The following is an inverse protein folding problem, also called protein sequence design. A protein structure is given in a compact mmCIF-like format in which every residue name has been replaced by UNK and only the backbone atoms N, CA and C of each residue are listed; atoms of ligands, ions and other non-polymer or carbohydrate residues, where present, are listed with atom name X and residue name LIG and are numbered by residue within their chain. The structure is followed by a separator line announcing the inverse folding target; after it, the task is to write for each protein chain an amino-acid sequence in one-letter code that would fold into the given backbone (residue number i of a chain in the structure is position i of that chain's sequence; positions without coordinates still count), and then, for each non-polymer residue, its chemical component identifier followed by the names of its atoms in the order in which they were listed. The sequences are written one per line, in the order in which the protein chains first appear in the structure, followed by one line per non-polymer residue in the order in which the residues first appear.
data_IF_237401897066
#
_entry.id   IF_237401897066
#
_cell.length_a   1.000
_cell.length_b   1.000
_cell.length_c   1.000
_cell.angle_alpha   90.00
_cell.angle_beta   90.00
_cell.angle_gamma   90.00
#
_symmetry.space_group_name_H-M   'P 1'
#
loop_
_entity.id
_entity.type
_entity.pdbx_description
1 polymer ?
#
# COMPACT_ATOMS: atom_id res chain seq x y z
N UNK A 1 -21.04 21.20 -15.70
CA UNK A 1 -19.36 20.39 -16.09
C UNK A 1 -19.00 20.38 -17.07
N UNK A 2 -18.32 21.54 -17.30
CA UNK A 2 -17.22 21.54 -18.72
C UNK A 2 -15.80 21.34 -18.74
N UNK A 3 -15.42 20.06 -19.48
CA UNK A 3 -14.58 19.87 -20.38
C UNK A 3 -12.90 19.67 -20.09
N UNK A 4 -13.15 18.11 -18.98
CA UNK A 4 -12.00 17.23 -18.47
C UNK A 4 -11.64 16.77 -19.90
N UNK A 5 -11.18 15.85 -20.22
CA UNK A 5 -11.23 14.97 -21.67
C UNK A 5 -9.98 13.90 -20.63
N UNK A 6 -10.38 12.36 -21.25
CA UNK A 6 -9.53 11.61 -20.68
C UNK A 6 -8.62 10.86 -22.14
N UNK A 7 -6.92 10.51 -21.96
CA UNK A 7 -6.41 10.09 -23.18
C UNK A 7 -7.26 8.82 -24.49
N UNK A 8 -7.61 8.35 -23.34
CA UNK A 8 -8.66 6.88 -23.79
C UNK A 8 -9.97 7.64 -24.85
N UNK A 9 -10.26 9.07 -24.18
CA UNK A 9 -11.24 9.55 -24.80
C UNK A 9 -11.12 10.04 -26.28
N UNK A 10 -9.84 10.49 -26.59
CA UNK A 10 -8.77 10.87 -27.65
C UNK A 10 -8.44 10.09 -28.15
N UNK A 11 -8.02 8.93 -28.04
CA UNK A 11 -7.17 8.10 -28.56
C UNK A 11 -8.04 7.12 -29.37
N UNK A 12 -9.64 7.27 -28.94
CA UNK A 12 -9.99 5.88 -29.60
C UNK A 12 -10.92 7.19 -30.64
N UNK A 13 -10.50 7.78 -31.34
CA UNK A 13 -10.48 8.58 -32.49
C UNK A 13 -9.67 7.89 -33.70
N UNK A 14 -9.05 7.27 -33.38
CA UNK A 14 -8.85 6.23 -34.28
C UNK A 14 -8.75 5.07 -33.79
N UNK A 15 -8.72 4.34 -35.27
CA UNK A 15 -9.49 2.97 -35.57
C UNK A 15 -8.64 1.72 -34.91
N UNK A 16 -7.42 1.98 -35.36
CA UNK A 16 -6.42 0.92 -35.01
C UNK A 16 -4.82 1.43 -34.79
N UNK A 17 -3.93 0.66 -33.89
CA UNK A 17 -2.79 0.56 -34.33
C UNK A 17 -2.27 1.25 -35.64
N UNK A 18 -1.13 2.45 -35.87
CA UNK A 18 -0.34 2.89 -36.69
C UNK A 18 -1.35 3.69 -37.66
N UNK A 19 -2.33 3.58 -37.26
CA UNK A 19 -3.42 4.46 -38.16
C UNK A 19 -2.77 6.05 -38.21
N UNK A 20 -2.81 6.60 -39.17
CA UNK A 20 -2.55 8.21 -39.34
C UNK A 20 -3.52 9.14 -39.53
N UNK A 21 -3.85 10.01 -38.50
CA UNK A 21 -4.95 11.23 -39.16
C UNK A 21 -4.50 12.28 -39.06
N UNK A 22 -4.93 13.26 -39.78
CA UNK A 22 -4.30 15.02 -40.01
C UNK A 22 -5.15 15.69 -38.73
N UNK A 23 -4.55 16.51 -38.24
CA UNK A 23 -5.13 17.75 -37.08
C UNK A 23 -6.70 18.04 -37.79
N UNK A 24 -7.05 18.36 -38.52
CA UNK A 24 -8.53 18.79 -38.91
C UNK A 24 -9.30 17.61 -38.75
N UNK A 25 -8.81 16.39 -39.03
CA UNK A 25 -9.94 14.84 -38.82
C UNK A 25 -10.12 15.17 -37.19
N UNK A 26 -8.91 15.21 -36.79
CA UNK A 26 -8.72 15.29 -35.08
C UNK A 26 -9.87 15.93 -34.17
N UNK A 27 -9.79 17.31 -34.82
CA UNK A 27 -10.31 18.52 -34.86
C UNK A 27 -11.52 18.51 -34.44
N UNK A 28 -11.87 17.68 -35.82
CA UNK A 28 -13.29 17.37 -35.91
C UNK A 28 -13.98 16.49 -35.19
N UNK A 29 -13.42 15.47 -34.57
CA UNK A 29 -14.11 14.29 -33.74
C UNK A 29 -14.14 15.05 -32.60
N UNK A 30 -13.09 15.82 -32.11
CA UNK A 30 -13.24 16.46 -30.76
C UNK A 30 -13.96 17.57 -30.57
N UNK A 31 -14.82 18.43 -31.67
CA UNK A 31 -15.55 18.97 -31.51
C UNK A 31 -17.21 18.39 -31.53
N UNK A 32 -17.01 17.25 -32.25
CA UNK A 32 -18.06 16.38 -32.42
C UNK A 32 -18.24 15.38 -31.15
N UNK A 33 -17.15 15.30 -30.19
CA UNK A 33 -17.42 15.33 -28.93
C UNK A 33 -17.70 15.74 -27.60
N UNK A 34 -17.68 17.16 -27.68
CA UNK A 34 -17.79 18.17 -26.71
C UNK A 34 -16.74 18.21 -26.39
N UNK A 35 -15.61 17.69 -26.65
CA UNK A 35 -14.07 18.21 -26.09
C UNK A 35 -13.43 19.78 -26.28
N UNK A 36 -13.95 19.81 -27.61
CA UNK A 36 -13.53 21.01 -28.11
C UNK A 36 -14.76 22.36 -28.20
N UNK A 37 -15.09 23.43 -28.08
CA UNK A 37 -16.18 23.90 -28.14
C UNK A 37 -16.72 24.38 -29.36
N UNK A 38 -15.72 24.37 -30.11
CA UNK A 38 -15.97 25.33 -31.26
C UNK A 38 -15.09 24.60 -32.72
N UNK A 39 -15.30 24.45 -33.93
CA UNK A 39 -14.36 24.40 -35.06
C UNK A 39 -13.16 25.11 -35.18
N UNK A 40 -13.54 26.34 -34.90
CA UNK A 40 -13.06 27.52 -35.31
C UNK A 40 -11.69 28.18 -34.27
N UNK A 41 -11.53 26.55 -33.35
CA UNK A 41 -10.26 27.12 -31.64
C UNK A 41 -10.01 26.33 -31.57
N UNK A 42 -8.43 26.12 -32.56
CA UNK A 42 -7.45 24.84 -32.60
C UNK A 42 -6.52 24.52 -31.24
N UNK A 43 -6.60 25.72 -30.41
CA UNK A 43 -5.61 25.70 -29.40
C UNK A 43 -5.88 24.66 -28.56
N UNK A 44 -7.25 24.20 -27.85
CA UNK A 44 -6.92 23.27 -27.30
C UNK A 44 -7.03 21.85 -27.69
N UNK A 45 -7.25 21.63 -29.36
CA UNK A 45 -6.50 20.66 -29.68
C UNK A 45 -5.31 20.20 -29.81
N UNK A 46 -4.66 21.39 -29.95
CA UNK A 46 -2.97 21.59 -30.27
C UNK A 46 -2.39 20.82 -28.84
N UNK A 47 -2.95 21.35 -27.85
CA UNK A 47 -2.91 20.88 -26.23
C UNK A 47 -3.16 19.70 -26.02
N UNK A 48 -3.92 19.23 -26.17
CA UNK A 48 -4.21 17.85 -26.16
C UNK A 48 -3.42 17.06 -26.99
N UNK A 49 -3.15 16.85 -28.27
CA UNK A 49 -2.00 16.44 -29.10
C UNK A 49 -0.60 16.53 -28.44
N UNK A 50 0.02 17.82 -27.84
CA UNK A 50 1.36 17.88 -27.42
C UNK A 50 1.13 17.24 -26.12
N UNK A 51 0.46 17.16 -25.73
CA UNK A 51 0.31 15.77 -24.08
C UNK A 51 0.35 14.34 -24.48
N UNK A 52 -0.57 14.01 -25.47
CA UNK A 52 -0.60 12.46 -26.11
C UNK A 52 0.77 12.22 -26.81
N UNK A 53 1.84 13.44 -27.45
CA UNK A 53 2.65 13.29 -27.60
C UNK A 53 3.45 13.06 -26.77
N UNK A 54 4.09 13.74 -25.98
CA UNK A 54 4.72 13.83 -24.54
C UNK A 54 4.37 12.46 -24.20
N UNK A 55 3.56 12.00 -23.77
CA UNK A 55 2.96 10.97 -23.22
C UNK A 55 3.29 9.46 -24.38
N UNK A 56 4.00 9.42 -25.15
CA UNK A 56 4.44 8.78 -26.17
C UNK A 56 3.05 7.69 -26.69
N UNK A 57 1.59 8.56 -26.50
CA UNK A 57 0.89 7.64 -27.43
C UNK A 57 0.08 7.66 -28.42
N UNK A 58 0.93 8.93 -29.36
CA UNK A 58 1.05 9.09 -30.72
C UNK A 58 2.16 9.77 -30.60
N UNK A 59 2.48 9.95 -32.62
CA UNK A 59 3.49 10.47 -32.87
C UNK A 59 3.25 11.38 -34.20
N UNK A 60 3.95 12.33 -34.29
CA UNK A 60 3.92 13.25 -35.41
C UNK A 60 4.80 12.95 -36.68
N UNK A 61 4.29 12.27 -37.29
CA UNK A 61 4.33 11.93 -38.49
C UNK A 61 4.76 12.74 -40.03
N UNK A 62 3.99 13.87 -39.86
CA UNK A 62 4.15 15.02 -40.90
C UNK A 62 3.80 15.89 -40.19
N UNK A 63 3.89 17.23 -41.24
CA UNK A 63 3.56 18.67 -41.08
C UNK A 63 1.52 18.69 -40.81
N UNK A 64 0.79 18.63 -39.67
CA UNK A 64 -0.23 18.28 -39.06
C UNK A 64 -0.68 17.32 -39.07
N UNK A 65 0.04 15.55 -38.66
CA UNK A 65 -0.41 14.33 -39.14
C UNK A 65 0.39 13.52 -38.11
N UNK A 66 -0.72 12.94 -37.29
CA UNK A 66 -0.43 11.93 -35.96
C UNK A 66 -0.87 10.77 -36.09
N UNK A 67 0.00 9.56 -35.84
CA UNK A 67 0.10 8.20 -35.79
C UNK A 67 0.14 7.94 -34.39
N UNK A 68 -1.42 6.95 -34.12
CA UNK A 68 -1.27 5.82 -32.70
C UNK A 68 -0.30 5.12 -33.03
N UNK A 69 0.54 4.99 -31.38
CA UNK A 69 1.34 4.37 -31.16
C UNK A 69 0.86 2.50 -30.62
N UNK A 70 -0.35 3.19 -29.83
CA UNK A 70 -0.99 1.84 -28.98
C UNK A 70 -2.28 1.41 -29.67
N UNK A 71 -2.48 0.34 -29.40
CA UNK A 71 -4.06 -0.17 -30.06
C UNK A 71 -5.25 1.04 -29.56
N UNK A 72 -6.14 1.92 -30.04
CA UNK A 72 -6.99 2.74 -29.32
C UNK A 72 -8.09 2.37 -28.52
N UNK A 73 -8.51 0.65 -29.17
CA UNK A 73 -9.48 0.09 -28.16
C UNK A 73 -8.71 -0.65 -26.81
N UNK A 74 -7.95 -1.33 -27.05
CA UNK A 74 -7.29 -1.69 -25.82
C UNK A 74 -6.59 -0.72 -24.39
N UNK A 75 -5.81 0.08 -25.25
CA UNK A 75 -5.69 1.50 -24.63
C UNK A 75 -7.08 2.48 -23.61
N UNK A 76 -8.15 2.54 -24.66
CA UNK A 76 -9.54 2.77 -23.88
C UNK A 76 -10.18 1.60 -23.00
N UNK A 77 -9.95 0.34 -23.05
CA UNK A 77 -10.41 -0.40 -22.52
C UNK A 77 -9.46 -0.42 -20.61
N UNK A 78 -8.40 -0.18 -21.01
CA UNK A 78 -7.37 0.17 -19.68
C UNK A 78 -7.83 1.05 -19.11
N UNK A 79 -7.80 2.32 -19.79
CA UNK A 79 -7.84 3.75 -19.28
C UNK A 79 -9.29 3.60 -18.42
N UNK A 80 -10.52 2.99 -19.09
CA UNK A 80 -11.37 2.87 -18.65
C UNK A 80 -11.51 1.56 -17.42
N UNK A 81 -10.69 0.69 -17.41
CA UNK A 81 -10.71 -0.35 -16.16
C UNK A 81 -9.94 0.77 -14.56
N UNK A 82 -8.83 1.34 -15.51
CA UNK A 82 -7.84 2.40 -14.77
C UNK A 82 -8.54 3.37 -13.74
N UNK A 83 -9.52 3.94 -14.55
CA UNK A 83 -10.27 4.99 -13.78
C UNK A 83 -11.39 4.38 -12.90
N UNK A 84 -11.83 3.43 -12.83
CA UNK A 84 -12.78 2.66 -11.74
C UNK A 84 -12.31 2.52 -10.49
N UNK A 85 -13.35 2.39 -9.37
CA UNK A 85 -12.70 2.36 -8.06
C UNK A 85 -12.17 1.48 -7.60
N UNK A 86 -10.77 1.87 -7.39
CA UNK A 86 -9.75 0.50 -6.94
C UNK A 86 -9.82 -0.35 -5.63
N UNK A 87 -10.49 -1.52 -5.28
CA UNK A 87 -9.95 -2.19 -3.93
C UNK A 87 -8.50 -2.24 -4.35
N UNK A 88 -8.35 -2.11 -2.90
CA UNK A 88 -7.10 -2.50 -2.53
C UNK A 88 -6.72 -4.16 -1.22
N UNK A 89 -6.05 -4.74 -1.97
CA UNK A 89 -6.03 -5.85 -1.14
C UNK A 89 -4.87 -6.78 -0.62
N UNK A 90 -5.30 -6.56 0.61
CA UNK A 90 -3.27 -7.26 1.36
C UNK A 90 -2.81 -8.53 1.18
N UNK A 91 -2.37 -9.21 0.87
CA UNK A 91 -1.75 -10.48 0.79
C UNK A 91 -0.29 -10.26 1.44
N UNK A 92 -0.19 -11.72 2.13
CA UNK A 92 1.16 -12.20 2.92
C UNK A 92 1.00 -12.42 4.43
N UNK A 93 1.69 -12.68 5.00
CA UNK A 93 1.86 -12.90 6.63
C UNK A 93 3.02 -11.41 6.44
N UNK A 94 4.23 -11.98 7.32
CA UNK A 94 5.26 -10.87 8.03
C UNK A 94 5.19 -9.73 7.05
N UNK A 95 5.44 -9.44 5.67
CA UNK A 95 5.48 -8.53 4.76
C UNK A 95 4.44 -8.80 3.41
N UNK A 96 3.13 -7.77 3.95
CA UNK A 96 2.30 -7.48 3.24
C UNK A 96 2.63 -7.08 1.66
N UNK A 97 2.24 -7.59 0.50
CA UNK A 97 2.16 -7.19 -0.52
C UNK A 97 0.21 -6.86 -1.00
N UNK A 98 0.50 -5.77 -1.82
CA UNK A 98 -0.98 -4.95 -1.77
C UNK A 98 -1.47 -5.52 -3.48
N UNK A 99 -2.15 -5.68 -3.37
CA UNK A 99 -2.79 -6.22 -5.04
C UNK A 99 -3.83 -5.52 -5.39
N UNK A 100 -4.16 -4.62 -6.30
CA UNK A 100 -5.08 -3.95 -6.60
C UNK A 100 -6.45 -4.62 -7.66
N UNK A 101 -7.37 -4.49 -7.08
CA UNK A 101 -8.46 -5.24 -8.18
C UNK A 101 -9.77 -3.93 -8.22
N UNK A 102 -10.03 -4.76 -9.54
CA UNK A 102 -11.44 -3.75 -9.54
C UNK A 102 -12.92 -4.61 -10.38
N UNK A 103 -13.59 -4.09 -9.76
CA UNK A 103 -14.91 -4.86 -9.88
C UNK A 103 -15.77 -4.32 -11.03
N UNK A 104 -15.90 -5.14 -11.97
CA UNK A 104 -16.73 -4.75 -13.28
C UNK A 104 -18.43 -5.27 -12.96
N UNK A 105 -19.25 -4.29 -13.08
CA UNK A 105 -20.69 -3.93 -12.74
C UNK A 105 -21.00 -4.39 -11.66
N UNK A 106 -20.05 -3.96 -10.42
CA UNK A 106 -20.53 -4.22 -8.88
C UNK A 106 -20.95 -2.17 -8.76
N UNK A 107 -22.42 -2.49 -8.21
CA UNK A 107 -22.86 -1.43 -7.48
C UNK A 107 -21.73 -0.44 -6.91
N UNK A 108 -21.41 0.83 -6.89
CA UNK A 108 -20.75 1.66 -6.02
C UNK A 108 -21.22 1.96 -4.66
N UNK A 109 -22.44 1.94 -5.21
CA UNK A 109 -23.23 2.07 -3.46
C UNK A 109 -23.10 0.72 -2.20
N UNK A 110 -23.07 -0.49 -3.26
CA UNK A 110 -23.04 -1.38 -2.11
C UNK A 110 -21.40 -1.16 -1.22
N UNK A 111 -20.29 -0.03 -1.82
CA UNK A 111 -19.00 0.09 -1.27
C UNK A 111 -19.41 0.46 -0.01
N UNK A 112 -20.61 1.41 0.41
CA UNK A 112 -21.15 2.21 1.67
C UNK A 112 -21.50 1.08 2.53
N UNK A 113 -21.84 0.17 2.30
CA UNK A 113 -22.03 -1.17 3.67
C UNK A 113 -21.04 -1.60 4.39
N UNK A 114 -21.07 -1.55 5.40
CA UNK A 114 -19.78 -1.71 5.90
C UNK A 114 -19.85 -3.46 6.30
N UNK A 115 -20.92 -4.31 5.78
CA UNK A 115 -20.87 -5.84 5.83
C UNK A 115 -20.01 -6.08 4.53
N UNK A 116 -20.40 -5.61 3.23
CA UNK A 116 -20.11 -5.56 1.96
C UNK A 116 -17.85 -5.22 1.75
N UNK A 117 -17.73 -4.18 2.58
CA UNK A 117 -16.41 -3.88 2.78
C UNK A 117 -15.21 -5.17 3.58
N UNK A 118 -16.29 -5.85 4.98
CA UNK A 118 -15.84 -7.14 5.71
C UNK A 118 -15.35 -7.85 4.46
N UNK A 119 -16.53 -8.35 3.89
CA UNK A 119 -17.20 -9.30 2.68
C UNK A 119 -15.96 -9.68 1.78
N UNK A 120 -15.73 -8.57 1.34
CA UNK A 120 -14.66 -8.04 0.27
C UNK A 120 -12.55 -8.21 0.84
N UNK A 121 -12.62 -8.01 1.86
CA UNK A 121 -11.62 -7.90 2.73
C UNK A 121 -11.23 -9.70 3.17
N UNK A 122 -12.07 -9.99 3.43
CA UNK A 122 -12.01 -11.77 3.65
C UNK A 122 -12.13 -12.50 2.00
N UNK A 123 -12.65 -12.19 1.05
CA UNK A 123 -12.40 -12.30 0.02
C UNK A 123 -11.75 -11.85 -1.11
N UNK A 124 -11.10 -10.63 -0.72
CA UNK A 124 -9.79 -10.19 -1.34
C UNK A 124 -8.73 -10.49 -1.24
N UNK A 125 -8.18 -10.80 0.44
CA UNK A 125 -7.31 -11.71 0.87
C UNK A 125 -6.83 -13.02 0.02
N UNK A 126 -7.93 -13.76 -0.01
CA UNK A 126 -7.90 -15.11 -0.56
C UNK A 126 -7.73 -15.32 -2.16
N UNK A 127 -8.47 -13.98 -2.82
CA UNK A 127 -8.40 -13.97 -4.02
C UNK A 127 -6.82 -14.16 -4.58
N UNK A 128 -6.18 -13.29 -3.65
CA UNK A 128 -4.80 -12.27 -3.94
C UNK A 128 -3.73 -13.48 -3.58
N UNK A 129 -3.79 -14.18 -2.48
CA UNK A 129 -3.23 -15.45 -2.48
C UNK A 129 -3.16 -16.92 -3.28
N UNK A 130 -4.42 -16.69 -4.12
CA UNK A 130 -4.31 -17.67 -5.07
C UNK A 130 -3.76 -17.19 -6.69
N UNK A 131 -4.01 -15.86 -6.83
CA UNK A 131 -3.00 -15.36 -7.73
C UNK A 131 -1.93 -15.16 -7.48
N UNK A 132 -1.36 -15.05 -6.33
CA UNK A 132 0.41 -14.72 -6.12
C UNK A 132 0.82 -16.53 -6.03
N UNK A 133 -0.12 -17.44 -5.73
CA UNK A 133 -0.11 -19.07 -5.99
C UNK A 133 0.16 -19.33 -8.04
N UNK A 134 -0.91 -19.11 -8.34
CA UNK A 134 -0.73 -18.96 -9.72
C UNK A 134 0.20 -18.83 -10.46
N UNK A 135 0.50 -17.12 -10.13
CA UNK A 135 1.51 -16.45 -10.71
C UNK A 135 3.27 -17.37 -10.46
N UNK A 136 3.36 -17.64 -9.23
CA UNK A 136 4.66 -18.51 -9.38
C UNK A 136 4.77 -20.00 -9.44
N UNK A 137 3.24 -20.70 -9.71
CA UNK A 137 3.67 -21.70 -10.45
C UNK A 137 3.98 -21.46 -12.18
N UNK A 138 2.73 -20.40 -12.97
CA UNK A 138 2.90 -20.08 -13.92
C UNK A 138 5.02 -19.87 -14.51
N UNK A 139 5.34 -19.06 -13.26
CA UNK A 139 6.70 -18.56 -13.58
C UNK A 139 7.51 -19.85 -13.72
N UNK A 140 7.53 -21.15 -12.79
CA UNK A 140 8.16 -22.32 -12.54
C UNK A 140 8.05 -22.90 -13.99
N UNK A 141 6.64 -23.31 -14.57
CA UNK A 141 6.57 -23.89 -15.56
C UNK A 141 6.93 -22.92 -17.16
N UNK A 142 6.91 -21.84 -17.02
CA UNK A 142 7.77 -21.10 -18.14
C UNK A 142 9.37 -21.24 -18.21
N UNK A 143 10.09 -21.17 -16.86
CA UNK A 143 11.30 -21.28 -16.75
C UNK A 143 11.78 -22.94 -16.55
N UNK A 144 11.47 -23.63 -15.99
CA UNK A 144 12.04 -24.96 -15.31
C UNK A 144 11.11 -26.02 -16.29
N UNK A 145 10.15 -25.53 -16.67
CA UNK A 145 8.95 -26.73 -17.59
C UNK A 145 8.12 -27.82 -16.31
N UNK A 146 7.97 -28.83 -16.59
CA UNK A 146 7.27 -29.79 -15.45
C UNK A 146 8.20 -30.38 -14.70
N UNK A 147 9.91 -29.84 -14.59
CA UNK A 147 10.80 -30.62 -13.60
C UNK A 147 10.97 -29.29 -12.47
N UNK A 148 10.09 -28.50 -12.85
CA UNK A 148 10.40 -27.24 -11.48
C UNK A 148 9.57 -27.83 -10.08
N UNK A 149 10.30 -27.79 -8.85
CA UNK A 149 10.08 -27.99 -7.71
C UNK A 149 8.89 -27.19 -7.44
N UNK A 150 7.62 -27.67 -6.72
CA UNK A 150 5.94 -26.71 -6.41
C UNK A 150 6.08 -26.05 -5.11
N UNK A 151 5.92 -24.50 -5.33
CA UNK A 151 6.24 -23.43 -4.21
C UNK A 151 4.97 -24.63 -2.89
N UNK A 152 5.85 -24.36 -1.86
CA UNK A 152 5.21 -24.94 -0.53
C UNK A 152 4.10 -23.55 -0.22
N UNK A 153 4.14 -22.08 -1.06
CA UNK A 153 2.83 -21.61 -0.89
C UNK A 153 1.83 -22.10 -1.60
N UNK A 154 2.00 -22.72 -3.07
CA UNK A 154 1.19 -23.00 -4.01
C UNK A 154 0.32 -24.31 -2.92
N UNK A 155 1.28 -25.57 -2.55
CA UNK A 155 0.74 -26.30 -1.72
C UNK A 155 -0.09 -25.94 -0.16
N UNK A 156 0.47 -24.52 0.25
CA UNK A 156 -0.73 -24.11 1.45
C UNK A 156 -2.25 -24.02 1.07
N UNK A 157 -1.90 -23.53 -0.33
CA UNK A 157 -3.53 -22.45 -0.71
C UNK A 157 -3.74 -23.66 -1.19
N UNK A 158 -3.46 -25.21 -1.74
CA UNK A 158 -4.40 -26.28 -2.38
C UNK A 158 -4.95 -26.15 -0.98
N UNK A 159 -4.43 -27.20 0.04
CA UNK A 159 -4.84 -27.79 1.26
C UNK A 159 -5.61 -26.97 1.57
N UNK A 160 -5.86 -25.33 2.02
CA UNK A 160 -7.10 -24.71 2.47
C UNK A 160 -8.04 -24.58 1.57
N UNK A 161 -7.94 -24.75 1.00
CA UNK A 161 -9.10 -24.75 -0.31
C UNK A 161 -10.01 -25.82 -0.49
N UNK A 162 -9.02 -27.11 0.10
CA UNK A 162 -9.49 -28.88 -0.12
C UNK A 162 -11.20 -28.39 0.38
N UNK A 163 -10.78 -27.90 1.98
CA UNK A 163 -12.25 -28.16 2.64
C UNK A 163 -13.54 -27.57 1.44
N UNK A 164 -13.26 -26.61 1.07
CA UNK A 164 -14.68 -25.85 1.05
C UNK A 164 -14.70 -26.74 -0.59
N UNK A 165 -13.72 -26.90 -1.50
CA UNK A 165 -14.12 -27.69 -2.56
C UNK A 165 -14.82 -28.65 -2.23
N UNK A 166 -14.43 -29.48 -1.30
CA UNK A 166 -15.14 -31.03 -0.87
C UNK A 166 -16.45 -30.43 -0.57
N UNK A 167 -17.25 -29.59 0.31
CA UNK A 167 -18.30 -29.25 0.76
C UNK A 167 -19.01 -28.45 -0.40
N UNK A 168 -18.50 -27.78 -1.00
CA UNK A 168 -19.28 -26.92 -1.55
C UNK A 168 -19.23 -27.86 -2.94
N UNK A 169 -18.12 -27.90 -4.00
CA UNK A 169 -18.29 -28.15 -5.16
C UNK A 169 -18.46 -30.03 -5.70
N UNK A 170 -17.41 -30.62 -4.76
CA UNK A 170 -17.62 -32.25 -4.84
C UNK A 170 -18.86 -32.81 -4.60
N UNK A 171 -19.28 -32.15 -3.32
CA UNK A 171 -20.67 -32.97 -2.21
C UNK A 171 -21.65 -32.85 -3.32
N UNK A 172 -21.53 -31.67 -4.31
CA UNK A 172 -22.94 -31.62 -5.48
C UNK A 172 -22.93 -30.62 -6.24
N UNK A 173 -22.22 -31.03 -7.74
CA UNK A 173 -22.14 -29.87 -8.76
C UNK A 173 -23.88 -29.53 -9.32
N UNK A 174 -24.54 -29.99 -8.58
CA UNK A 174 -26.13 -29.46 -8.98
C UNK A 174 -26.96 -28.93 -8.46
N UNK A 175 -26.65 -27.67 -7.33
CA UNK A 175 -27.30 -27.05 -6.53
C UNK A 175 -27.71 -27.54 -5.41
N UNK A 176 -26.99 -28.98 -5.29
CA UNK A 176 -26.99 -29.76 -4.35
C UNK A 176 -26.19 -30.35 -3.43
N UNK A 177 -24.92 -29.23 -3.19
CA UNK A 177 -24.21 -28.99 -1.65
C UNK A 177 -25.11 -28.88 -0.38
N UNK A 178 -24.27 -28.74 0.56
CA UNK A 178 -25.07 -28.68 1.70
C UNK A 178 -25.63 -27.24 1.78
N UNK A 179 -26.78 -27.40 2.41
CA UNK A 179 -27.38 -26.31 2.70
C UNK A 179 -26.82 -25.03 3.35
N UNK A 180 -26.80 -23.76 3.14
CA UNK A 180 -25.88 -23.26 3.70
C UNK A 180 -26.33 -23.23 5.21
N UNK A 181 -27.14 -23.59 6.18
CA UNK A 181 -27.14 -23.88 7.41
C UNK A 181 -26.74 -25.03 7.63
N UNK A 182 -26.59 -26.18 7.11
CA UNK A 182 -25.65 -27.10 6.99
C UNK A 182 -24.60 -27.15 7.14
N UNK A 183 -23.84 -26.13 5.88
CA UNK A 183 -22.67 -25.78 5.93
C UNK A 183 -21.99 -24.98 7.12
N UNK A 184 -22.98 -24.32 7.60
CA UNK A 184 -22.45 -23.79 9.20
C UNK A 184 -22.63 -24.76 10.19
N UNK A 185 -23.01 -25.45 10.01
CA UNK A 185 -23.20 -26.46 11.08
C UNK A 185 -21.86 -27.57 10.85
N UNK A 186 -21.14 -28.02 9.62
CA UNK A 186 -20.41 -28.60 9.57
C UNK A 186 -19.34 -27.71 9.70
N UNK A 187 -19.10 -26.81 9.45
CA UNK A 187 -18.27 -25.57 9.64
C UNK A 187 -17.79 -25.74 10.98
N UNK A 188 -18.78 -24.99 12.30
CA UNK A 188 -18.13 -25.08 13.59
C UNK A 188 -18.18 -26.41 13.98
N UNK A 189 -18.25 -27.89 13.69
CA UNK A 189 -18.20 -28.88 13.85
C UNK A 189 -16.12 -28.90 14.05
N UNK A 190 -16.14 -28.60 12.02
CA UNK A 190 -14.86 -28.67 12.36
C UNK A 190 -13.84 -27.60 13.11
N UNK A 191 -14.17 -26.12 13.53
CA UNK A 191 -13.35 -25.49 14.09
C UNK A 191 -13.63 -25.86 15.50
N UNK A 192 -14.37 -26.72 15.72
CA UNK A 192 -14.53 -27.09 17.39
C UNK A 192 -13.32 -28.44 17.51
N UNK A 193 -13.43 -29.02 16.38
CA UNK A 193 -11.89 -30.43 16.55
C UNK A 193 -10.95 -29.81 16.06
N UNK A 194 -10.37 -28.30 16.03
CA UNK A 194 -9.05 -28.28 16.01
C UNK A 194 -8.36 -28.21 17.16
N UNK A 195 -7.39 -28.24 17.57
CA UNK A 195 -6.73 -28.43 18.37
C UNK A 195 -6.86 -27.51 19.00
N UNK A 196 -6.75 -27.08 20.43
CA UNK A 196 -6.55 -25.83 21.21
C UNK A 196 -5.71 -25.25 21.02
N UNK A 197 -4.29 -25.87 20.88
CA UNK A 197 -2.91 -24.65 20.68
C UNK A 197 -2.54 -25.38 19.60
N UNK A 198 -1.55 -24.85 18.21
CA UNK A 198 -0.83 -25.03 17.21
C UNK A 198 0.15 -24.80 17.86
N UNK A 199 1.34 -25.78 18.49
CA UNK A 199 2.92 -25.38 18.95
C UNK A 199 3.56 -24.48 17.83
N UNK A 200 3.45 -23.76 17.58
CA UNK A 200 4.45 -22.82 17.18
C UNK A 200 5.78 -23.07 17.34
N UNK A 201 7.17 -23.66 17.12
CA UNK A 201 8.29 -23.41 17.03
C UNK A 201 8.81 -22.11 17.68
N UNK A 202 9.17 -21.94 19.25
CA UNK A 202 9.26 -21.35 20.07
C UNK A 202 9.01 -20.05 20.09
N UNK A 203 8.15 -19.39 21.50
CA UNK A 203 7.84 -18.37 21.94
C UNK A 203 7.40 -17.56 21.47
N UNK A 204 6.40 -17.37 20.15
CA UNK A 204 5.01 -16.52 20.02
C UNK A 204 3.58 -17.43 20.42
N UNK A 205 3.10 -17.12 21.68
CA UNK A 205 1.55 -17.37 22.01
C UNK A 205 1.10 -16.00 21.16
N UNK A 206 0.09 -15.81 19.56
CA UNK A 206 -0.84 -15.26 19.69
C UNK A 206 -1.73 -15.70 20.10
N UNK A 207 -2.83 -14.99 20.15
CA UNK A 207 -4.22 -15.93 20.39
C UNK A 207 -4.43 -17.34 20.22
N UNK A 208 -4.39 -18.40 20.52
CA UNK A 208 -5.06 -19.50 19.82
C UNK A 208 -5.25 -19.39 17.98
N UNK A 209 -4.81 -19.89 17.43
CA UNK A 209 -5.48 -19.86 15.50
C UNK A 209 -6.71 -19.79 15.90
N UNK A 210 -7.44 -21.02 16.60
CA UNK A 210 -8.79 -21.04 17.13
C UNK A 210 -9.52 -20.00 17.27
N UNK A 211 -8.99 -19.52 18.52
CA UNK A 211 -9.38 -18.25 18.88
C UNK A 211 -9.67 -17.03 17.80
N UNK A 212 -8.69 -16.15 17.20
CA UNK A 212 -9.04 -15.78 15.78
C UNK A 212 -9.98 -16.38 14.67
N UNK A 213 -10.33 -17.55 14.68
CA UNK A 213 -10.92 -18.14 13.48
C UNK A 213 -12.74 -18.19 13.99
N UNK A 214 -12.39 -18.50 15.25
CA UNK A 214 -13.84 -18.31 16.14
C UNK A 214 -14.66 -17.49 16.08
N UNK A 215 -13.69 -15.94 16.32
CA UNK A 215 -14.18 -14.78 15.79
C UNK A 215 -14.81 -14.32 14.69
N UNK A 216 -13.79 -14.34 13.85
CA UNK A 216 -14.17 -14.47 12.66
C UNK A 216 -15.44 -15.04 11.87
N UNK A 217 -15.25 -16.26 12.73
CA UNK A 217 -16.96 -17.00 12.18
C UNK A 217 -17.84 -16.47 13.06
N UNK A 218 -17.91 -16.10 14.19
CA UNK A 218 -19.34 -15.21 14.75
C UNK A 218 -19.60 -14.14 13.70
N UNK A 219 -18.61 -13.30 13.40
CA UNK A 219 -18.82 -12.07 13.02
C UNK A 219 -19.99 -12.77 11.36
N UNK A 220 -19.29 -13.71 10.68
CA UNK A 220 -20.16 -14.05 9.69
C UNK A 220 -21.14 -14.45 9.72
N UNK A 221 -21.55 -15.02 10.94
CA UNK A 221 -22.62 -15.91 11.76
C UNK A 221 -23.84 -14.55 11.69
N UNK A 222 -23.37 -13.39 12.12
CA UNK A 222 -23.89 -12.09 12.62
C UNK A 222 -24.42 -11.75 11.60
N UNK A 223 -23.29 -11.29 10.26
CA UNK A 223 -23.76 -10.88 9.24
C UNK A 223 -24.63 -11.68 8.39
N UNK A 224 -25.03 -13.03 8.64
CA UNK A 224 -26.03 -13.78 7.90
C UNK A 224 -27.29 -13.34 8.54
N UNK A 225 -27.31 -13.24 9.80
CA UNK A 225 -28.35 -12.86 10.75
C UNK A 225 -29.60 -11.41 9.86
N UNK A 226 -28.02 -10.94 9.57
CA UNK A 226 -28.81 -9.25 9.26
C UNK A 226 -29.20 -9.05 7.52
N UNK A 227 -28.66 -10.32 7.12
CA UNK A 227 -29.21 -10.39 5.85
C UNK A 227 -30.19 -11.39 5.61
N UNK A 228 -30.56 -12.31 7.12
CA UNK A 228 -31.87 -13.09 6.87
C UNK A 228 -33.15 -12.16 7.05
N UNK A 229 -32.89 -10.85 7.98
CA UNK A 229 -33.97 -9.69 8.25
C UNK A 229 -33.86 -9.20 7.38
N UNK A 230 -33.47 -8.95 6.16
CA UNK A 230 -33.02 -8.03 5.45
C UNK A 230 -33.71 -9.07 3.98
N UNK A 231 -35.28 -9.22 3.82
CA UNK A 231 -35.67 -9.47 2.35
C UNK A 231 -35.13 -8.96 1.26
N UNK A 232 -34.13 -9.39 1.19
CA UNK A 232 -33.56 -8.71 -0.45
C UNK A 232 -33.73 -10.07 -1.29
N UNK A 233 -34.78 -10.34 -2.04
CA UNK A 233 -34.85 -10.99 -3.11
C UNK A 233 -34.03 -10.45 -4.31
N UNK A 234 -33.24 -11.47 -4.07
CA UNK A 234 -32.35 -11.37 -5.17
C UNK A 234 -32.31 -11.99 -6.58
N UNK A 235 -32.87 -10.93 -7.19
CA UNK A 235 -32.92 -11.42 -8.96
C UNK A 235 -31.70 -11.89 -9.43
N UNK A 236 -32.34 -13.23 -9.76
CA UNK A 236 -30.99 -14.26 -10.37
C UNK A 236 -30.40 -13.83 -11.71
N UNK A 237 -31.06 -12.70 -12.66
CA UNK A 237 -30.97 -13.09 -13.60
C UNK A 237 -29.63 -11.89 -13.67
N UNK A 238 -29.66 -10.95 -12.46
CA UNK A 238 -28.84 -9.75 -12.75
C UNK A 238 -26.80 -9.96 -12.90
N UNK A 239 -26.72 -11.17 -12.65
CA UNK A 239 -25.45 -11.62 -12.17
C UNK A 239 -24.62 -11.77 -13.54
N UNK A 240 -25.22 -12.05 -14.85
CA UNK A 240 -24.52 -12.41 -15.63
C UNK A 240 -23.33 -11.46 -16.14
N UNK A 241 -22.86 -9.85 -15.30
CA UNK A 241 -21.70 -9.07 -15.91
C UNK A 241 -20.76 -8.81 -15.07
N UNK A 242 -20.40 -9.65 -13.93
CA UNK A 242 -19.72 -9.29 -13.01
C UNK A 242 -18.71 -9.94 -13.54
N UNK A 243 -17.20 -9.39 -13.71
CA UNK A 243 -15.85 -9.79 -13.86
C UNK A 243 -15.28 -8.87 -12.73
N UNK A 244 -13.71 -9.42 -11.96
CA UNK A 244 -12.76 -9.07 -11.46
C UNK A 244 -11.75 -8.72 -12.02
N UNK A 245 -10.81 -8.01 -12.28
CA UNK A 245 -9.60 -7.65 -12.92
C UNK A 245 -8.60 -7.42 -11.62
N UNK A 246 -8.23 -8.96 -11.02
CA UNK A 246 -6.67 -8.50 -10.24
C UNK A 246 -5.65 -8.08 -11.26
N UNK A 247 -4.89 -6.60 -10.63
CA UNK A 247 -3.50 -6.27 -11.44
C UNK A 247 -2.37 -6.41 -10.58
N UNK A 248 -1.26 -6.17 -10.74
CA UNK A 248 -0.21 -6.27 -9.76
C UNK A 248 -0.24 -4.83 -9.02
N UNK A 249 0.00 -4.74 -7.86
CA UNK A 249 0.06 -3.03 -6.98
C UNK A 249 1.10 -2.20 -7.95
N UNK A 250 0.09 -1.19 -8.34
CA UNK A 250 0.83 0.18 -9.15
C UNK A 250 2.28 -0.02 -8.22
N UNK A 251 2.55 -0.18 -7.01
CA UNK A 251 4.03 0.11 -6.33
C UNK A 251 5.29 -0.70 -7.67
N UNK A 252 4.64 -1.86 -7.86
CA UNK A 252 5.32 -2.36 -9.38
C UNK A 252 5.62 -2.05 -10.62
N UNK A 253 5.11 -1.23 -10.63
CA UNK A 253 5.08 -0.13 -12.09
C UNK A 253 5.52 1.36 -12.36
N UNK A 254 5.28 1.74 -10.99
CA UNK A 254 5.69 3.36 -10.71
C UNK A 254 6.27 3.32 -9.38
N UNK A 255 7.42 3.07 -8.56
CA UNK A 255 7.84 2.58 -7.03
C UNK A 255 7.79 4.57 -6.43
N UNK A 256 8.18 5.60 -7.77
CA UNK A 256 8.38 6.51 -7.10
C UNK A 256 7.03 7.40 -7.06
N UNK A 257 6.29 7.12 -7.74
CA UNK A 257 4.58 7.69 -7.53
C UNK A 257 3.85 7.29 -7.21
N UNK A 258 3.67 5.48 -6.16
CA UNK A 258 3.94 5.02 -4.98
C UNK A 258 3.72 5.83 -4.33
N UNK A 259 5.54 5.58 -3.73
CA UNK A 259 5.87 6.38 -2.32
C UNK A 259 5.31 7.81 -1.92
N UNK A 260 5.42 8.31 -3.42
CA UNK A 260 4.92 9.82 -3.44
C UNK A 260 3.66 10.02 -2.49
N UNK A 261 2.66 8.77 -3.37
CA UNK A 261 1.31 9.24 -2.86
C UNK A 261 0.95 8.54 -1.27
N UNK A 262 1.85 7.24 -0.94
CA UNK A 262 1.55 6.63 0.23
C UNK A 262 2.45 7.91 1.23
N UNK A 263 3.13 8.49 0.56
CA UNK A 263 3.45 9.97 1.79
C UNK A 263 2.60 11.49 1.92
N UNK A 264 2.15 11.53 0.83
CA UNK A 264 0.78 12.41 0.77
C UNK A 264 -0.53 11.87 1.40
N UNK A 265 -0.52 10.42 1.39
CA UNK A 265 -1.34 9.92 2.30
C UNK A 265 -1.13 10.56 4.33
N UNK A 266 0.15 9.61 4.36
CA UNK A 266 0.26 10.18 5.49
C UNK A 266 0.48 11.77 6.29
N UNK A 267 0.72 12.69 5.32
CA UNK A 267 0.53 13.88 6.02
C UNK A 267 -0.82 14.41 5.57
N UNK A 268 -1.90 13.79 5.22
CA UNK A 268 -3.12 14.18 5.55
C UNK A 268 -3.91 14.04 6.62
N UNK A 269 -3.84 12.20 6.29
CA UNK A 269 -4.35 11.69 8.04
C UNK A 269 -3.99 12.22 9.24
N UNK A 270 -2.51 12.77 9.36
CA UNK A 270 -1.50 13.49 10.29
C UNK A 270 -2.27 14.24 10.28
N UNK A 271 -2.43 15.29 9.61
CA UNK A 271 -3.43 16.70 9.49
C UNK A 271 -4.46 16.84 10.21
N UNK A 272 -5.40 15.38 9.54
CA UNK A 272 -6.50 15.05 9.82
C UNK A 272 -6.96 15.02 11.48
N UNK A 273 -5.98 14.49 11.82
CA UNK A 273 -5.78 14.09 13.51
C UNK A 273 -5.18 15.23 14.32
N UNK A 274 -4.25 16.33 13.80
CA UNK A 274 -4.09 17.84 14.53
C UNK A 274 -2.64 16.94 14.97
N UNK A 275 -2.07 15.56 14.69
CA UNK A 275 -0.84 14.97 15.11
C UNK A 275 0.26 16.04 15.33
N UNK A 276 1.06 16.17 16.29
CA UNK A 276 2.07 16.85 16.42
C UNK A 276 3.35 16.87 15.64
N UNK A 277 3.64 17.72 15.02
CA UNK A 277 5.05 17.52 13.91
C UNK A 277 5.99 16.28 14.08
N UNK A 278 6.38 16.02 15.31
CA UNK A 278 6.95 14.77 15.26
C UNK A 278 6.67 13.81 14.81
N UNK A 279 5.35 13.50 15.54
CA UNK A 279 4.67 12.24 15.05
C UNK A 279 4.79 12.47 13.85
N UNK A 280 4.17 12.99 13.03
CA UNK A 280 4.38 12.71 11.50
C UNK A 280 5.37 12.89 11.31
N UNK A 281 6.48 13.32 11.31
CA UNK A 281 7.79 13.14 10.97
C UNK A 281 8.56 11.64 11.41
N UNK A 282 8.09 10.72 12.26
CA UNK A 282 8.21 9.64 12.68
C UNK A 282 7.37 8.64 11.79
N UNK A 283 6.39 9.19 11.28
CA UNK A 283 5.36 8.24 10.17
C UNK A 283 6.17 8.11 8.62
N UNK A 284 6.97 8.99 8.47
CA UNK A 284 7.63 8.97 7.51
C UNK A 284 8.67 7.85 6.76
N UNK A 285 8.88 7.61 5.64
CA UNK A 285 9.99 6.52 5.40
C UNK A 285 11.28 7.26 5.55
N UNK A 286 12.17 6.72 5.89
CA UNK A 286 13.57 7.09 6.34
C UNK A 286 14.34 7.21 4.71
N UNK A 287 14.34 5.85 4.46
CA UNK A 287 15.07 5.12 2.99
C UNK A 287 14.76 6.60 1.72
N UNK A 288 13.73 7.34 1.31
CA UNK A 288 13.62 7.57 0.13
C UNK A 288 13.14 9.06 0.90
N UNK A 289 14.31 9.64 1.23
CA UNK A 289 14.47 11.17 1.88
C UNK A 289 14.29 11.92 0.69
N UNK A 290 14.77 12.05 -0.45
CA UNK A 290 15.00 12.80 -1.43
C UNK A 290 12.99 13.19 -1.71
N UNK A 291 12.40 12.08 -2.29
CA UNK A 291 10.98 11.90 -2.78
C UNK A 291 10.29 12.68 -1.20
N UNK A 292 10.52 12.37 -0.06
CA UNK A 292 9.95 12.41 1.26
C UNK A 292 9.93 14.50 1.17
N UNK A 293 11.60 14.95 0.99
CA UNK A 293 11.76 16.35 1.22
C UNK A 293 10.71 16.78 -0.04
N UNK A 294 10.80 16.36 -1.21
CA UNK A 294 10.02 16.20 -1.73
C UNK A 294 8.69 17.20 -2.01
N UNK A 295 7.97 15.98 -1.31
CA UNK A 295 6.56 15.84 -1.28
C UNK A 295 6.31 17.11 0.20
N UNK A 296 6.95 17.18 0.95
CA UNK A 296 6.83 18.00 1.91
C UNK A 296 7.24 19.27 1.36
N UNK A 297 8.05 19.67 0.42
CA UNK A 297 7.54 21.04 -0.10
C UNK A 297 7.09 21.59 -1.21
N UNK A 298 6.77 20.45 -1.89
CA UNK A 298 5.43 20.83 -2.98
C UNK A 298 3.66 20.42 -2.16
N UNK A 299 4.18 19.80 -1.27
CA UNK A 299 2.03 19.58 -0.40
C UNK A 299 2.07 19.42 1.35
N UNK A 300 3.22 20.15 1.38
CA UNK A 300 3.25 20.19 2.82
C UNK A 300 3.05 21.19 3.54
N UNK A 301 2.79 22.62 2.85
CA UNK A 301 2.08 23.94 2.72
C UNK A 301 0.84 23.90 2.94
N UNK A 302 0.15 22.72 1.78
CA UNK A 302 -1.53 22.62 1.44
C UNK A 302 -2.11 21.86 2.84
N UNK A 303 -1.36 20.72 3.53
CA UNK A 303 -2.09 19.98 4.68
C UNK A 303 -1.45 19.63 5.72
N UNK A 304 -0.30 20.24 5.84
CA UNK A 304 0.57 20.58 7.25
C UNK A 304 0.37 22.10 7.58
N UNK A 305 0.12 23.08 6.88
CA UNK A 305 0.02 24.49 7.12
C UNK A 305 1.53 24.88 8.06
N UNK A 306 1.42 25.91 8.82
CA UNK A 306 2.11 26.37 9.58
C UNK A 306 3.36 24.97 10.21
N UNK A 307 2.89 24.03 10.21
CA UNK A 307 3.65 22.86 11.27
C UNK A 307 4.84 22.10 9.52
N UNK A 308 4.49 22.44 8.32
CA UNK A 308 5.59 21.54 7.98
C UNK A 308 6.53 21.74 8.00
N UNK A 309 7.39 23.26 8.41
CA UNK A 309 8.79 23.14 8.80
C UNK A 309 9.35 22.87 9.55
N UNK A 310 8.81 22.51 10.56
CA UNK A 310 8.80 21.92 11.88
C UNK A 310 9.01 20.35 11.87
N UNK A 311 8.12 20.25 10.77
CA UNK A 311 7.80 18.27 10.41
C UNK A 311 9.31 17.57 9.82
N UNK A 312 9.47 19.12 8.50
CA UNK A 312 10.55 18.61 7.99
C UNK A 312 11.78 18.60 8.62
N UNK A 313 11.78 19.58 9.93
CA UNK A 313 13.29 19.73 11.01
C UNK A 313 13.28 18.09 11.70
N UNK A 314 12.32 17.88 12.39
CA UNK A 314 12.01 16.81 12.73
C UNK A 314 12.57 15.29 12.14
N UNK A 315 11.99 15.29 10.93
CA UNK A 315 12.23 14.04 9.66
C UNK A 315 13.61 14.06 9.23
N UNK A 316 14.66 15.20 9.34
CA UNK A 316 15.66 15.69 8.49
C UNK A 316 16.73 15.39 9.96
N UNK A 317 16.27 15.47 11.41
CA UNK A 317 16.73 15.02 12.42
C UNK A 317 17.12 13.67 12.83
N UNK A 318 16.19 13.10 12.49
CA UNK A 318 15.55 11.74 12.68
C UNK A 318 16.56 10.58 11.72
N UNK A 319 16.49 11.33 10.05
CA UNK A 319 17.25 10.80 9.33
C UNK A 319 18.72 10.77 9.73
N UNK A 320 19.36 11.73 10.05
CA UNK A 320 21.06 11.44 10.72
C UNK A 320 20.89 10.53 12.04
N UNK A 321 19.99 10.94 12.88
CA UNK A 321 20.22 9.96 14.07
C UNK A 321 19.85 8.28 13.17
N UNK A 322 19.29 8.10 12.63
CA UNK A 322 18.96 6.80 12.06
C UNK A 322 19.68 5.92 11.33
N UNK A 323 21.16 7.02 10.19
CA UNK A 323 22.26 6.96 9.65
C UNK A 323 22.95 6.78 10.75
N UNK A 324 23.07 7.38 11.73
CA UNK A 324 24.28 6.78 13.23
C UNK A 324 23.80 5.34 13.81
N UNK A 325 22.89 5.01 13.61
CA UNK A 325 22.60 3.50 14.32
C UNK A 325 22.93 2.20 12.67
N UNK A 326 22.29 3.23 11.72
CA UNK A 326 22.96 2.25 10.88
C UNK A 326 24.56 1.74 10.52
N UNK A 327 25.22 2.66 10.66
CA UNK A 327 26.35 2.74 11.32
C UNK A 327 27.18 1.60 12.26
N UNK A 328 26.27 1.36 13.56
CA UNK A 328 26.63 1.15 14.40
C UNK A 328 26.69 -0.15 13.85
N UNK A 329 25.24 -0.58 13.59
CA UNK A 329 24.99 -1.75 12.77
C UNK A 329 26.08 -2.59 12.01
N UNK A 330 26.18 -1.51 10.77
CA UNK A 330 27.59 -1.94 10.15
C UNK A 330 29.20 -2.58 10.72
N UNK A 331 29.52 -1.57 12.07
CA UNK A 331 30.60 -1.94 12.99
C UNK A 331 30.39 -3.28 13.39
N UNK A 332 29.29 -3.69 13.93
CA UNK A 332 29.08 -4.70 15.06
C UNK A 332 29.03 -5.89 13.69
N UNK A 333 28.67 -5.61 13.10
CA UNK A 333 28.67 -7.23 11.50
C UNK A 333 29.87 -7.12 10.86
N UNK A 334 31.04 -5.94 11.43
CA UNK A 334 32.68 -6.10 10.64
C UNK A 334 31.79 -5.64 9.22
N UNK A 335 31.14 -5.13 8.69
CA UNK A 335 31.03 -4.93 7.24
C UNK A 335 31.32 -3.02 7.09
N UNK A 336 32.15 -2.55 7.91
CA UNK A 336 32.18 -1.33 7.74
C UNK A 336 33.42 -1.10 7.14
N UNK A 337 33.20 0.27 6.32
CA UNK A 337 34.10 0.93 4.73
C UNK A 337 34.64 2.09 5.67
N UNK A 338 35.51 2.76 4.78
CA UNK A 338 35.97 4.02 5.37
C UNK A 338 35.21 5.32 4.51
N UNK A 339 34.46 5.04 3.54
CA UNK A 339 33.25 5.77 2.42
C UNK A 339 31.91 5.76 3.39
N UNK A 340 31.37 4.56 3.59
CA UNK A 340 30.18 4.57 4.89
C UNK A 340 30.70 5.76 6.31
N UNK A 341 31.64 5.24 6.73
CA UNK A 341 32.22 5.87 7.89
C UNK A 341 31.83 7.79 7.81
N UNK A 342 32.66 7.93 6.68
CA UNK A 342 32.66 9.19 6.27
C UNK A 342 31.53 10.64 5.68
N UNK A 343 30.76 9.49 4.85
CA UNK A 343 29.53 9.35 4.54
C UNK A 343 28.49 9.75 5.81
N UNK A 344 28.43 9.13 7.21
CA UNK A 344 27.44 9.05 7.77
C UNK A 344 28.25 9.70 8.57
N UNK A 345 28.99 10.05 8.98
CA UNK A 345 29.91 10.92 9.85
C UNK A 345 29.41 12.54 8.90
N UNK A 346 29.93 12.82 7.74
CA UNK A 346 29.52 14.11 6.98
C UNK A 346 27.64 14.69 7.42
N UNK A 347 26.87 13.50 7.15
CA UNK A 347 24.89 13.63 7.43
C UNK A 347 24.98 13.85 8.46
N UNK A 348 25.74 13.49 9.96
CA UNK A 348 25.00 13.60 11.18
C UNK A 348 26.02 14.34 11.72
N UNK A 349 26.97 15.40 11.12
CA UNK A 349 27.85 16.61 11.82
C UNK A 349 27.19 17.68 10.98
N UNK A 350 26.58 18.03 10.02
CA UNK A 350 25.81 18.66 8.90
C UNK A 350 24.30 19.15 9.71
N UNK A 351 23.35 17.94 10.33
CA UNK A 351 22.20 18.06 11.26
C UNK A 351 22.71 18.02 12.44
N UNK A 352 23.75 18.21 13.02
CA UNK A 352 24.40 18.58 14.09
C UNK A 352 24.99 20.48 14.34
N UNK A 353 25.42 20.57 13.35
CA UNK A 353 25.85 21.59 12.69
C UNK A 353 24.33 22.74 12.70
N UNK A 354 23.86 22.09 11.92
CA UNK A 354 21.98 22.92 12.02
C UNK A 354 20.56 22.79 12.99
N UNK A 355 21.12 21.56 13.82
CA UNK A 355 19.86 21.13 14.48
C UNK A 355 20.38 21.12 16.14
N UNK A 356 21.79 21.41 16.01
CA UNK A 356 22.10 20.57 17.71
C UNK A 356 22.61 19.15 17.87
N UNK A 357 23.54 18.45 18.34
CA UNK A 357 24.29 17.51 18.58
C UNK A 357 22.44 16.87 19.63
N UNK A 358 22.73 17.30 20.46
CA UNK A 358 21.66 17.13 21.39
C UNK A 358 20.34 16.72 21.10
N UNK A 359 19.91 17.56 20.24
CA UNK A 359 18.49 17.06 19.44
C UNK A 359 18.49 15.62 18.42
N UNK A 360 19.97 15.70 18.11
CA UNK A 360 19.99 14.68 17.20
C UNK A 360 20.28 12.87 17.99
N UNK A 361 20.92 13.52 19.26
CA UNK A 361 21.68 12.09 19.84
C UNK A 361 20.29 11.50 20.88
N UNK A 362 19.19 12.73 21.04
CA UNK A 362 17.89 12.39 21.86
C UNK A 362 16.56 11.89 20.97
N UNK A 363 17.04 11.45 19.70
CA UNK A 363 16.21 10.77 18.24
C UNK A 363 17.13 9.75 17.73
N UNK A 364 18.15 9.30 18.06
CA UNK A 364 18.74 8.12 18.45
C UNK A 364 17.75 6.61 18.25
N UNK A 365 17.60 5.84 17.58
CA UNK A 365 16.54 4.79 17.69
C UNK A 365 17.14 3.64 19.13
N UNK A 366 15.97 4.04 20.12
CA UNK A 366 16.26 3.35 21.10
C UNK A 366 15.17 1.83 21.64
N UNK A 367 14.74 1.45 20.05
CA UNK A 367 14.14 0.56 20.34
C UNK A 367 15.28 -0.97 20.14
N UNK A 368 14.37 -1.88 20.86
CA UNK A 368 15.19 -3.46 21.61
C UNK A 368 17.06 -2.99 21.85
N UNK A 369 17.11 -1.72 22.63
CA UNK A 369 18.28 -1.62 23.64
C UNK A 369 19.47 -0.50 22.13
N UNK A 370 19.18 -0.56 21.05
CA UNK A 370 19.74 -0.25 20.09
C UNK A 370 20.58 0.62 20.71
N UNK A 371 20.20 1.53 20.96
CA UNK A 371 21.43 2.83 21.96
C UNK A 371 20.56 2.98 23.23
N UNK A 372 19.52 2.19 23.46
CA UNK A 372 20.01 2.51 25.37
C UNK A 372 21.29 1.64 26.06
N UNK A 373 21.53 2.44 27.16
CA UNK A 373 22.59 2.88 28.11
C UNK A 373 24.14 2.90 27.57
N UNK A 374 24.94 3.83 27.76
CA UNK A 374 26.08 4.04 27.19
C UNK A 374 27.09 3.17 27.44
N UNK A 375 27.53 2.47 25.95
CA UNK A 375 28.79 1.06 26.42
C UNK A 375 29.83 2.19 25.64
N UNK A 376 30.94 1.22 25.93
CA UNK A 376 32.50 1.66 25.80
C UNK A 376 32.27 1.87 23.68
N UNK A 377 32.05 1.13 23.26
CA UNK A 377 31.26 1.12 21.48
C UNK A 377 30.30 2.14 21.31
N UNK A 378 29.43 2.29 21.41
CA UNK A 378 28.46 3.54 21.80
C UNK A 378 29.51 4.53 21.92
N UNK A 379 29.96 4.44 23.31
CA UNK A 379 30.67 6.12 23.16
C UNK A 379 31.43 6.44 22.31
N UNK A 380 32.12 5.53 21.40
CA UNK A 380 33.62 5.39 20.46
C UNK A 380 32.38 6.39 19.39
N UNK A 381 31.53 5.69 18.94
CA UNK A 381 30.85 5.99 17.88
C UNK A 381 30.24 7.34 17.88
N UNK A 382 29.81 7.87 18.99
CA UNK A 382 29.41 9.08 19.28
C UNK A 382 30.47 10.10 19.33
N UNK A 383 32.11 9.91 20.22
CA UNK A 383 32.88 10.58 19.90
C UNK A 383 33.59 10.67 18.71
N UNK A 384 33.17 9.66 18.27
CA UNK A 384 33.93 10.30 16.68
C UNK A 384 32.99 10.83 15.57
N UNK A 385 32.25 11.35 15.95
CA UNK A 385 30.76 12.10 15.19
C UNK A 385 31.08 13.94 16.08
N UNK A 386 30.54 13.40 17.08
CA UNK A 386 30.11 14.34 17.85
C UNK A 386 31.80 14.91 18.98
N UNK A 387 32.93 15.06 18.28
CA UNK A 387 34.17 14.99 19.00
C UNK A 387 34.51 16.04 19.97
N UNK A 388 33.47 17.40 20.13
CA UNK A 388 33.58 18.26 20.59
C UNK A 388 32.77 18.46 21.65
N UNK A 389 31.75 17.66 22.16
CA UNK A 389 30.82 17.22 23.25
C UNK A 389 31.79 16.62 24.29
N UNK A 390 31.39 16.85 25.81
CA UNK A 390 31.99 15.96 26.58
C UNK A 390 31.28 14.89 26.61
N UNK A 391 31.35 13.87 27.56
CA UNK A 391 31.09 12.43 27.22
C UNK A 391 30.02 12.02 28.26
N UNK A 392 30.04 13.08 29.44
CA UNK A 392 29.07 13.50 30.02
C UNK A 392 27.65 13.76 29.96
N UNK A 393 27.64 14.96 28.93
CA UNK A 393 26.62 15.72 28.13
C UNK A 393 26.08 14.61 26.64
N UNK A 394 26.83 13.54 26.56
CA UNK A 394 26.26 12.29 25.66
C UNK A 394 25.38 11.45 26.24
N UNK A 395 25.94 11.24 27.47
CA UNK A 395 24.87 10.19 28.68
C UNK A 395 23.54 10.86 29.01
N UNK A 396 23.77 12.31 29.56
CA UNK A 396 23.05 12.78 29.74
C UNK A 396 21.76 12.78 28.63
N UNK A 397 22.23 13.31 27.23
CA UNK A 397 21.30 13.10 26.22
C UNK A 397 20.60 12.04 25.80
N UNK A 398 21.85 10.82 25.77
CA UNK A 398 21.45 9.65 25.59
C UNK A 398 20.33 8.86 26.89
N UNK A 399 20.32 9.66 27.68
CA UNK A 399 19.23 9.07 28.72
C UNK A 399 17.72 10.10 28.37
N UNK A 400 17.70 11.17 28.34
CA UNK A 400 17.16 11.83 27.82
C UNK A 400 15.80 11.65 26.69
N UNK A 401 17.04 10.83 25.65
CA UNK A 401 16.14 10.21 24.28
C UNK A 401 15.21 9.05 24.74
N UNK A 402 16.15 8.30 25.78
CA UNK A 402 15.29 6.91 26.29
C UNK A 402 14.37 7.09 26.71
N UNK A 403 14.48 8.39 27.65
CA UNK A 403 13.19 8.67 28.62
C UNK A 403 12.06 8.79 27.70
N UNK A 404 12.53 10.02 26.34
CA UNK A 404 11.60 10.20 26.20
C UNK A 404 10.66 9.09 25.03
N UNK A 405 11.81 8.16 24.48
CA UNK A 405 11.14 7.32 23.77
C UNK A 405 10.03 6.13 24.28
N UNK A 406 10.29 5.93 25.46
CA UNK A 406 9.40 5.45 26.46
C UNK A 406 7.77 5.78 26.79
N UNK A 407 8.19 7.33 27.43
CA UNK A 407 6.95 8.01 26.88
C UNK A 407 6.18 8.01 25.75
N UNK A 408 6.53 8.32 24.74
CA UNK A 408 6.28 7.69 23.35
C UNK A 408 5.51 6.17 22.72
N UNK A 409 6.23 5.12 23.57
CA UNK A 409 5.89 3.81 22.97
C UNK A 409 4.35 3.92 24.07
N UNK A 410 4.66 4.46 25.17
CA UNK A 410 2.98 4.36 25.72
C UNK A 410 2.48 5.30 25.40
N UNK A 411 2.89 6.05 25.12
CA UNK A 411 1.27 6.77 24.42
C UNK A 411 0.80 6.32 22.79
N UNK A 412 1.64 5.78 22.03
CA UNK A 412 1.23 4.93 20.74
C UNK A 412 0.84 3.54 21.39
N UNK A 413 1.09 3.36 22.63
CA UNK A 413 0.45 1.74 23.25
C UNK A 413 -1.03 2.01 23.32
N UNK A 414 -1.22 3.35 23.93
CA UNK A 414 -2.12 3.83 24.47
C UNK A 414 -3.14 3.95 23.60
N UNK A 415 -3.05 5.17 22.72
CA UNK A 415 -4.01 5.13 21.80
C UNK A 415 -3.81 4.06 20.77
N UNK A 416 -3.35 2.88 20.90
CA UNK A 416 -3.33 1.60 20.47
C UNK A 416 -4.73 0.62 20.86
N UNK A 417 -4.64 0.86 22.27
CA UNK A 417 -5.65 0.51 22.98
C UNK A 417 -7.09 1.14 22.97
N UNK A 418 -6.90 2.40 23.13
CA UNK A 418 -8.03 3.33 23.05
C UNK A 418 -8.74 3.15 21.88
N UNK A 419 -7.72 2.92 20.89
CA UNK A 419 -8.78 2.70 19.48
C UNK A 419 -9.23 1.39 19.24
N UNK A 420 -8.32 0.31 20.17
CA UNK A 420 -9.16 -1.12 20.00
C UNK A 420 -10.59 -1.25 20.91
N UNK A 421 -10.56 -0.23 21.96
CA UNK A 421 -11.29 -0.26 22.99
C UNK A 421 -12.73 0.15 22.29
N UNK A 422 -12.59 1.66 21.33
CA UNK A 422 -13.50 2.15 20.72
C UNK A 422 -14.15 1.14 19.69
N UNK A 423 -13.28 0.68 18.86
CA UNK A 423 -13.74 -0.32 18.03
C UNK A 423 -14.65 -1.76 18.60
N UNK A 424 -14.14 -1.96 19.66
CA UNK A 424 -15.19 -2.65 20.81
C UNK A 424 -16.50 -2.25 21.06
N UNK A 425 -16.72 -0.87 21.30
CA UNK A 425 -17.62 0.34 22.11
C UNK A 425 -18.62 0.41 20.63
N UNK A 426 -18.12 0.03 19.47
CA UNK A 426 -18.91 0.50 18.04
C UNK A 426 -19.68 -0.63 17.54
N UNK A 427 -19.16 -1.98 18.38
CA UNK A 427 -20.22 -3.29 18.36
C UNK A 427 -21.04 -3.28 19.33
#
# INVERSE_FOLDING_TARGET
MRGEWTPGEVISIWTEKGETLRFIEIHKALVKRGIVETENRYAKTTRILASLVEAGLIEKVGRGRYQVKVNPYDYALLENILLKPKSKFRVGGFLWTDCEGFFLDFPEEAFNYTYVKYVLNIIGVRLARIFNALRELATIVKEKGEKGIIPSSLIRELILELPAYWLGCKAGIDRDGLAFDELLIAYEKMLHSLPETIEAEEGWSSPTLKEAILKDFEELKNLFKLWQDENLEVDEDSSKHFGLILIPPSSIFDEESYTRKWIIDIIKDSAARDEPPFYTALSLPIRDEEIVLKVLREYGERYLGAKVDEVRRFYEMRLAAFQIAVYHRLLMMGRSSKEIISKVRWIAKKAADEYGANNIIKLLPFFGSEFGGPTPEKERILKLIFKEQPLEKIHEWLKEGEDAFQKYAEYTTKIAKESIETYKEKR
#
